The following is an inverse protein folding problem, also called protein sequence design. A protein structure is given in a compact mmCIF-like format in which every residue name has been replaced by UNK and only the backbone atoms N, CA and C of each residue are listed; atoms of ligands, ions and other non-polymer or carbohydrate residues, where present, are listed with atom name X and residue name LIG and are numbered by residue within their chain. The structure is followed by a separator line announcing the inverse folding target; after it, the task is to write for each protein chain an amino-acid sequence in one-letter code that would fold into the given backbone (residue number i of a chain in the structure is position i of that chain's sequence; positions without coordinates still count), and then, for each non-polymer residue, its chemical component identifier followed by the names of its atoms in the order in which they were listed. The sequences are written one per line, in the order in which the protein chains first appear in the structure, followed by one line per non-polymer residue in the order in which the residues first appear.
data_IF_868285785654
#
_entry.id   IF_868285785654
#
_cell.length_a   1.000
_cell.length_b   1.000
_cell.length_c   1.000
_cell.angle_alpha   90.00
_cell.angle_beta   90.00
_cell.angle_gamma   90.00
#
_symmetry.space_group_name_H-M   'P 1'
#
loop_
_entity.id
_entity.type
_entity.pdbx_description
1 polymer ?
#
# COMPACT_ATOMS: atom_id res chain seq x y z
N UNK A 1 1.31 -46.61 1.65
CA UNK A 1 0.42 -45.49 2.05
C UNK A 1 1.01 -44.01 2.88
N UNK A 2 1.29 -43.74 2.18
CA UNK A 2 2.42 -42.48 2.97
C UNK A 2 1.20 -41.24 3.15
N UNK A 3 0.71 -40.77 4.56
CA UNK A 3 0.38 -39.35 4.74
C UNK A 3 1.03 -38.03 4.78
N UNK A 4 0.38 -37.81 3.44
CA UNK A 4 0.85 -36.09 3.00
C UNK A 4 0.48 -35.19 4.13
N UNK A 5 1.00 -34.63 5.27
CA UNK A 5 0.47 -33.69 6.46
C UNK A 5 0.81 -32.44 5.43
N UNK A 6 0.11 -32.17 5.11
CA UNK A 6 -0.20 -30.35 4.42
C UNK A 6 -0.34 -29.16 5.63
N UNK A 7 0.95 -29.06 5.10
CA UNK A 7 1.59 -27.62 6.29
C UNK A 7 0.64 -26.53 6.50
N UNK A 8 0.26 -25.80 7.31
CA UNK A 8 -0.52 -24.57 7.51
C UNK A 8 -0.37 -23.68 6.38
N UNK A 9 -0.53 -23.40 5.64
CA UNK A 9 -0.08 -22.44 4.52
C UNK A 9 -0.52 -21.00 5.62
N UNK A 10 0.45 -20.56 5.57
CA UNK A 10 1.04 -19.22 5.75
C UNK A 10 0.40 -18.41 4.82
N UNK A 11 -1.05 -18.15 4.89
CA UNK A 11 -1.94 -17.47 4.09
C UNK A 11 -1.35 -15.55 4.13
N UNK A 12 -0.03 -15.49 4.38
CA UNK A 12 0.25 -13.91 4.20
C UNK A 12 0.50 -13.12 2.86
N UNK A 13 -0.88 -12.86 2.27
CA UNK A 13 -1.21 -12.47 0.93
C UNK A 13 0.07 -10.89 1.16
N UNK A 14 1.13 -11.17 0.68
CA UNK A 14 1.91 -9.78 0.18
C UNK A 14 2.11 -9.73 -0.79
N UNK A 15 1.57 -10.41 -1.93
CA UNK A 15 1.57 -10.77 -3.52
C UNK A 15 2.85 -11.29 -3.95
N UNK A 16 2.87 -11.36 -5.30
CA UNK A 16 3.43 -12.39 -6.05
C UNK A 16 5.00 -11.07 -6.05
N UNK A 17 6.23 -11.59 -5.91
CA UNK A 17 7.49 -11.29 -6.52
C UNK A 17 8.44 -11.28 -7.84
N UNK A 18 8.32 -10.92 -8.32
CA UNK A 18 8.77 -10.59 -9.39
C UNK A 18 10.41 -11.59 -9.69
N UNK A 19 9.69 -12.50 -10.20
CA UNK A 19 10.96 -13.92 -10.64
C UNK A 19 12.01 -13.81 -11.85
N UNK A 20 11.34 -13.00 -12.79
CA UNK A 20 12.31 -13.14 -14.06
C UNK A 20 12.37 -11.51 -14.56
N UNK A 21 13.27 -10.74 -15.73
CA UNK A 21 13.53 -10.34 -16.31
C UNK A 21 12.03 -9.68 -17.35
N UNK A 22 11.64 -10.67 -17.28
CA UNK A 22 10.35 -10.20 -17.91
C UNK A 22 9.58 -9.66 -17.66
N UNK A 23 9.34 -10.12 -16.43
CA UNK A 23 8.19 -9.94 -15.43
C UNK A 23 8.08 -8.18 -14.62
N UNK A 24 10.21 -8.20 -14.72
CA UNK A 24 10.81 -6.80 -14.34
C UNK A 24 10.20 -5.64 -15.29
N UNK A 25 10.29 -5.86 -16.69
CA UNK A 25 9.99 -5.00 -17.84
C UNK A 25 8.24 -4.41 -17.22
N UNK A 26 7.72 -5.56 -17.62
CA UNK A 26 5.69 -5.00 -17.21
C UNK A 26 5.90 -3.98 -15.74
N UNK A 27 6.74 -4.62 -14.77
CA UNK A 27 6.44 -3.10 -13.84
C UNK A 27 7.54 -1.66 -13.95
N UNK A 28 8.12 -1.96 -14.72
CA UNK A 28 8.66 -0.70 -15.54
C UNK A 28 7.73 -0.07 -16.08
N UNK A 29 6.92 -0.63 -16.78
CA UNK A 29 5.76 0.23 -17.39
C UNK A 29 4.70 0.54 -16.65
N UNK A 30 4.41 -0.34 -15.70
CA UNK A 30 3.12 0.01 -14.36
C UNK A 30 3.60 0.76 -13.56
N UNK A 31 4.83 1.14 -12.98
CA UNK A 31 5.21 1.88 -12.20
C UNK A 31 5.37 3.66 -12.15
N UNK A 32 5.30 4.16 -11.66
CA UNK A 32 5.55 5.62 -12.00
C UNK A 32 7.07 5.93 -11.49
N UNK A 33 7.96 6.40 -11.99
CA UNK A 33 9.02 7.18 -12.61
C UNK A 33 9.37 7.51 -10.84
N UNK A 34 10.31 6.78 -10.33
CA UNK A 34 11.19 7.01 -8.80
C UNK A 34 11.40 8.89 -8.53
N UNK A 35 11.55 9.71 -9.15
CA UNK A 35 11.78 10.26 -9.39
C UNK A 35 10.69 11.65 -9.03
N UNK A 36 9.64 10.77 -9.68
CA UNK A 36 8.27 11.83 -9.00
C UNK A 36 7.83 11.81 -7.79
N UNK A 37 8.98 11.13 -6.72
CA UNK A 37 8.46 11.27 -5.51
C UNK A 37 9.57 11.92 -4.42
N UNK A 38 10.55 12.37 -5.44
CA UNK A 38 11.58 13.53 -5.04
C UNK A 38 10.93 14.30 -4.24
N UNK A 39 10.79 14.91 -3.28
CA UNK A 39 10.38 16.15 -2.04
C UNK A 39 11.43 17.13 -2.86
N UNK A 40 12.35 17.30 -3.34
CA UNK A 40 13.37 18.80 -3.44
C UNK A 40 12.44 19.13 -4.42
N UNK A 41 12.11 18.75 -5.80
CA UNK A 41 11.60 19.96 -6.92
C UNK A 41 9.87 19.42 -6.82
N UNK A 42 9.41 17.93 -6.37
CA UNK A 42 7.83 17.70 -6.19
C UNK A 42 7.37 18.51 -4.86
N UNK A 43 6.52 19.90 -4.85
CA UNK A 43 5.45 20.35 -4.22
C UNK A 43 4.37 19.57 -3.62
N UNK A 44 4.09 19.08 -4.26
CA UNK A 44 2.75 17.92 -4.52
C UNK A 44 2.97 16.03 -3.73
N UNK A 45 4.25 16.06 -2.94
CA UNK A 45 4.49 14.53 -2.32
C UNK A 45 3.30 14.83 -1.28
N UNK A 46 2.57 13.36 -1.63
CA UNK A 46 1.79 13.01 -0.79
C UNK A 46 2.53 12.35 0.28
N UNK A 47 1.40 12.98 1.59
CA UNK A 47 2.28 12.22 2.87
C UNK A 47 2.48 10.73 2.54
N UNK A 48 4.02 10.46 3.14
CA UNK A 48 4.08 8.90 3.04
C UNK A 48 3.17 7.94 4.18
N UNK A 49 2.72 6.95 3.36
CA UNK A 49 2.39 6.08 4.30
C UNK A 49 2.78 4.84 4.68
N UNK A 50 2.54 4.26 5.92
CA UNK A 50 3.21 3.23 5.91
C UNK A 50 2.14 2.14 5.92
N UNK A 51 2.28 0.55 5.68
CA UNK A 51 1.37 -0.57 6.14
C UNK A 51 1.76 -1.12 7.54
N UNK A 52 0.40 -0.83 8.05
CA UNK A 52 0.58 -0.81 9.47
C UNK A 52 0.64 0.44 10.32
N UNK A 53 0.98 1.33 10.36
CA UNK A 53 0.82 2.69 11.01
C UNK A 53 -0.36 3.00 11.45
N UNK A 54 -0.06 3.71 12.61
CA UNK A 54 -1.55 3.70 13.59
C UNK A 54 -1.12 4.94 13.71
N UNK A 55 -2.36 5.91 12.93
CA UNK A 55 -2.54 7.31 12.53
C UNK A 55 -3.62 7.79 13.60
N UNK A 56 -3.23 8.81 14.39
CA UNK A 56 -3.99 9.63 15.22
C UNK A 56 -4.45 8.22 16.46
N UNK A 57 -3.47 7.52 16.80
CA UNK A 57 -3.92 6.69 17.66
C UNK A 57 -4.43 5.87 17.68
N UNK A 58 -5.45 5.58 16.17
CA UNK A 58 -6.39 4.98 16.25
C UNK A 58 -6.97 4.75 15.03
N UNK A 59 -6.52 5.04 13.56
CA UNK A 59 -6.92 4.43 12.73
C UNK A 59 -5.65 3.40 12.02
N UNK A 60 -5.91 2.14 12.13
CA UNK A 60 -4.53 1.42 11.86
C UNK A 60 -4.43 1.06 10.49
N UNK A 61 -3.19 1.36 9.21
CA UNK A 61 -3.29 1.29 8.21
C UNK A 61 -3.18 0.11 7.45
N UNK A 62 -4.31 -0.32 6.58
CA UNK A 62 -4.27 -2.02 6.11
C UNK A 62 -3.98 -1.14 4.75
N UNK A 63 -4.91 -1.30 3.72
CA UNK A 63 -4.63 -1.95 1.97
C UNK A 63 -4.87 -0.29 1.55
N UNK A 64 -3.92 0.09 0.51
CA UNK A 64 -4.51 0.97 -0.42
C UNK A 64 -5.98 1.00 -1.42
N UNK A 65 -6.82 1.34 -1.15
CA UNK A 65 -7.88 1.38 -2.00
C UNK A 65 -7.62 2.08 -3.58
N UNK A 66 -7.10 2.87 -3.49
CA UNK A 66 -6.77 3.57 -4.83
C UNK A 66 -6.15 4.94 -4.48
N UNK A 67 -5.83 5.83 -5.75
CA UNK A 67 -5.30 6.90 -6.41
C UNK A 67 -5.76 7.94 -7.05
N UNK A 68 -5.70 9.16 -7.31
CA UNK A 68 -5.97 9.93 -8.02
C UNK A 68 -5.20 11.38 -8.27
N UNK A 69 -5.80 11.95 -8.93
CA UNK A 69 -5.05 13.72 -9.49
C UNK A 69 -3.95 14.40 -8.49
N UNK A 70 -4.65 13.65 -7.20
CA UNK A 70 -4.12 14.74 -5.66
C UNK A 70 -4.18 13.95 -4.58
N UNK A 71 -4.53 12.73 -4.31
CA UNK A 71 -5.25 11.58 -3.11
C UNK A 71 -4.44 10.40 -3.37
N UNK A 72 -4.60 9.87 -2.53
CA UNK A 72 -4.35 8.04 -2.28
C UNK A 72 -5.57 8.20 -1.56
N UNK A 73 -6.50 6.56 -1.42
CA UNK A 73 -7.53 6.81 -0.66
C UNK A 73 -6.93 4.92 0.53
N UNK A 74 -6.87 4.91 1.31
CA UNK A 74 -6.19 3.85 1.92
C UNK A 74 -7.89 2.93 2.76
N UNK A 75 -7.87 1.97 2.92
CA UNK A 75 -8.76 1.16 4.40
C UNK A 75 -7.40 1.36 5.69
N UNK A 76 -8.36 1.34 6.52
CA UNK A 76 -7.90 1.42 7.37
C UNK A 76 -8.81 0.71 8.73
N UNK A 77 -8.26 0.34 9.67
CA UNK A 77 -8.93 -0.29 10.79
C UNK A 77 -8.88 0.61 11.77
N UNK A 78 -10.13 0.97 12.08
CA UNK A 78 -10.51 1.92 13.66
C UNK A 78 -10.78 1.75 14.88
N UNK A 79 -9.45 1.81 15.41
CA UNK A 79 -8.98 1.13 16.66
C UNK A 79 -10.34 1.03 18.12
N UNK A 80 -11.19 2.10 17.58
CA UNK A 80 -11.99 2.51 19.37
C UNK A 80 -13.52 1.90 18.47
N UNK A 81 -13.59 2.14 16.79
CA UNK A 81 -15.13 1.92 16.68
C UNK A 81 -14.90 0.43 16.23
N UNK A 82 -13.98 -0.33 15.86
CA UNK A 82 -14.18 -1.76 15.39
C UNK A 82 -14.40 -1.69 14.42
N UNK A 83 -14.14 -1.02 13.66
CA UNK A 83 -14.56 -0.96 11.93
C UNK A 83 -13.98 -0.64 10.93
N UNK A 84 -14.20 -1.41 9.96
CA UNK A 84 -13.01 -0.56 8.63
C UNK A 84 -13.80 0.41 8.00
N UNK A 85 -12.64 1.46 7.55
CA UNK A 85 -12.51 3.30 7.47
C UNK A 85 -12.27 3.21 5.89
N UNK A 86 -12.04 4.02 5.25
CA UNK A 86 -11.62 4.70 4.22
C UNK A 86 -10.73 6.11 4.97
N UNK A 87 -9.41 6.01 4.98
CA UNK A 87 -9.04 7.52 4.72
C UNK A 87 -8.50 7.93 3.55
N UNK A 88 -8.45 8.90 3.14
CA UNK A 88 -7.96 9.87 1.85
C UNK A 88 -7.15 10.82 2.09
N UNK A 89 -6.13 10.99 1.68
CA UNK A 89 -4.39 11.63 2.29
C UNK A 89 -5.04 12.53 1.02
N UNK A 90 -4.82 13.86 1.22
CA UNK A 90 -4.92 14.69 0.25
C UNK A 90 -3.58 15.47 -0.35
N UNK A 91 -2.52 15.73 -1.20
CA UNK A 91 -1.80 16.40 -1.06
C UNK A 91 -1.99 18.01 -0.88
N UNK A 92 -1.06 18.84 -0.09
CA UNK A 92 -1.46 20.06 0.03
C UNK A 92 -0.71 20.84 -1.49
N UNK A 93 -2.12 21.33 -2.36
CA UNK A 93 -2.31 21.74 -3.39
C UNK A 93 -1.26 23.03 -2.68
N UNK A 94 -0.91 23.99 -3.51
CA UNK A 94 -0.99 25.77 -3.26
C UNK A 94 -1.79 26.16 -3.75
#
# INVERSE_FOLDING_TARGET
MANTKASPGNTTDFGDFVKDEEEELDLEELVKPWHRYETEDNQNVLYPISLGEVLNERCLVGHKLGFGSGSTVWMAFDLQDKRAVALKFIALGK
#
